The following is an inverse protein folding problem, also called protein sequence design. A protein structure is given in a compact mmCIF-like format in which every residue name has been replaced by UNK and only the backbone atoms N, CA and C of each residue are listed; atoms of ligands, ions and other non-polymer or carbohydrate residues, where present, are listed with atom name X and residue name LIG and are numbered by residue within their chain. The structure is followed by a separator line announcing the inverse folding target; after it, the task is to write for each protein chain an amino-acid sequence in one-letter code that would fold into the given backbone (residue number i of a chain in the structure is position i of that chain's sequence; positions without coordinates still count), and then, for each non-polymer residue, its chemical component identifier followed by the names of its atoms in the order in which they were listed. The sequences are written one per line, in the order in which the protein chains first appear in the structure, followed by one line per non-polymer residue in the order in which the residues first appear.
data_IF_273550554499
#
_entry.id   IF_273550554499
#
_cell.length_a   1.000
_cell.length_b   1.000
_cell.length_c   1.000
_cell.angle_alpha   90.00
_cell.angle_beta   90.00
_cell.angle_gamma   90.00
#
_symmetry.space_group_name_H-M   'P 1'
#
loop_
_entity.id
_entity.type
_entity.pdbx_description
1 polymer ?
#
# COMPACT_ATOMS: atom_id res chain seq x y z
N UNK A 1 12.53 18.17 15.08
CA UNK A 1 13.13 17.00 14.35
C UNK A 1 11.84 16.21 14.31
N UNK A 2 12.19 15.76 15.70
CA UNK A 2 10.93 14.33 15.48
C UNK A 2 9.56 14.32 14.74
N UNK A 3 8.89 15.56 14.18
CA UNK A 3 7.92 15.84 13.40
C UNK A 3 8.26 15.40 12.03
N UNK A 4 9.38 15.97 11.75
CA UNK A 4 9.75 15.14 10.09
C UNK A 4 10.04 13.84 10.17
N UNK A 5 10.95 13.25 11.12
CA UNK A 5 10.99 12.29 10.91
C UNK A 5 9.51 11.20 10.63
N UNK A 6 8.35 11.61 11.73
CA UNK A 6 7.55 10.83 11.47
C UNK A 6 6.55 10.65 10.31
N UNK A 7 7.29 11.85 9.46
CA UNK A 7 6.85 11.75 8.08
C UNK A 7 7.48 11.25 6.75
N UNK A 8 8.51 11.33 7.11
CA UNK A 8 9.71 9.89 6.48
C UNK A 8 9.10 8.40 6.63
N UNK A 9 9.08 8.12 8.15
CA UNK A 9 8.35 6.97 8.47
C UNK A 9 6.87 6.73 7.68
N UNK A 10 6.45 7.10 7.89
CA UNK A 10 4.75 7.04 7.60
C UNK A 10 4.63 7.28 5.69
N UNK A 11 5.79 7.75 5.45
CA UNK A 11 5.75 7.64 3.65
C UNK A 11 6.68 6.79 3.55
N UNK A 12 7.51 6.24 4.14
CA UNK A 12 8.16 4.78 3.93
C UNK A 12 7.52 3.19 3.87
N UNK A 13 6.42 3.39 4.67
CA UNK A 13 5.49 2.66 5.37
C UNK A 13 4.39 2.69 4.27
N UNK A 14 4.09 3.51 3.92
CA UNK A 14 2.96 3.91 2.14
C UNK A 14 3.95 3.12 1.38
N UNK A 15 4.80 3.60 0.77
CA UNK A 15 5.86 2.53 -0.37
C UNK A 15 5.62 1.51 -0.34
N UNK A 16 6.13 0.74 1.43
CA UNK A 16 6.31 -0.73 1.29
C UNK A 16 4.91 -1.19 1.34
N UNK A 17 3.75 -0.54 1.75
CA UNK A 17 2.46 -1.21 1.43
C UNK A 17 2.26 -1.52 -0.19
N UNK A 18 2.64 -0.27 -1.25
CA UNK A 18 2.35 0.41 -2.46
C UNK A 18 2.93 -1.17 -2.98
N UNK A 19 4.45 -1.45 -2.34
CA UNK A 19 5.13 -2.40 -2.84
C UNK A 19 4.38 -3.75 -3.08
N UNK A 20 4.13 -4.08 -1.94
CA UNK A 20 3.69 -5.58 -1.56
C UNK A 20 2.45 -5.61 -2.07
N UNK A 21 1.34 -5.00 -2.47
CA UNK A 21 -0.04 -4.49 -2.93
C UNK A 21 0.57 -5.02 -4.59
N UNK A 22 1.35 -4.04 -5.05
CA UNK A 22 1.40 -4.16 -6.68
C UNK A 22 2.38 -5.77 -6.84
N UNK A 23 3.08 -5.54 -6.20
CA UNK A 23 3.98 -7.28 -6.04
C UNK A 23 2.58 -8.27 -6.16
N UNK A 24 1.63 -8.84 -5.20
CA UNK A 24 1.16 -9.54 -5.38
C UNK A 24 0.13 -9.96 -6.27
N UNK A 25 -0.59 -8.44 -6.55
CA UNK A 25 -0.93 -8.04 -7.83
C UNK A 25 -0.35 -8.81 -9.37
N UNK A 26 1.06 -8.27 -9.54
CA UNK A 26 1.41 -8.31 -10.74
C UNK A 26 2.30 -10.49 -10.85
N UNK A 27 2.09 -10.75 -9.69
CA UNK A 27 2.77 -12.24 -9.55
C UNK A 27 1.44 -13.09 -9.40
N UNK A 28 -0.03 -12.70 -9.15
CA UNK A 28 -1.18 -13.49 -9.10
C UNK A 28 -1.58 -14.03 -10.88
N UNK A 29 -1.63 -15.38 -10.85
CA UNK A 29 -1.59 -16.29 -11.79
C UNK A 29 -2.65 -17.04 -11.47
N UNK A 30 -3.94 -17.22 -12.56
CA UNK A 30 -4.48 -18.78 -12.49
C UNK A 30 -4.61 -19.48 -12.58
N UNK A 31 -3.45 -20.26 -12.15
CA UNK A 31 -2.38 -21.53 -11.74
C UNK A 31 -3.56 -22.44 -11.65
N UNK A 32 -2.98 -24.03 -11.77
CA UNK A 32 -3.42 -25.27 -11.22
C UNK A 32 -3.13 -25.33 -10.28
N UNK A 33 -4.43 -25.74 -9.28
CA UNK A 33 -4.15 -25.66 -8.19
C UNK A 33 -4.79 -24.48 -6.79
N UNK A 34 -4.74 -23.11 -7.49
CA UNK A 34 -5.26 -22.11 -6.97
C UNK A 34 -7.03 -22.08 -7.19
N UNK A 35 -7.82 -21.68 -6.41
CA UNK A 35 -8.92 -22.06 -5.83
C UNK A 35 -10.03 -20.61 -6.92
N UNK A 36 -10.76 -20.02 -7.22
CA UNK A 36 -11.45 -18.83 -7.58
C UNK A 36 -11.31 -17.97 -6.54
N UNK A 37 -11.82 -18.47 -5.53
CA UNK A 37 -11.79 -17.72 -4.06
C UNK A 37 -10.63 -17.14 -3.52
N UNK A 38 -9.77 -18.11 -3.29
CA UNK A 38 -8.36 -18.01 -3.13
C UNK A 38 -7.66 -16.56 -3.73
N UNK A 39 -7.51 -16.49 -4.97
CA UNK A 39 -7.50 -15.42 -5.95
C UNK A 39 -7.95 -14.42 -5.79
N UNK A 40 -9.18 -14.07 -5.38
CA UNK A 40 -10.14 -13.04 -5.83
C UNK A 40 -9.62 -12.34 -3.89
N UNK A 41 -9.59 -13.47 -3.14
CA UNK A 41 -8.77 -12.79 -1.79
C UNK A 41 -7.77 -12.13 -1.72
N UNK A 42 -6.77 -12.35 -2.75
CA UNK A 42 -5.45 -11.55 -2.74
C UNK A 42 -5.75 -10.84 -3.75
N UNK A 43 -6.76 -10.66 -4.98
CA UNK A 43 -6.74 -9.39 -5.37
C UNK A 43 -7.05 -8.23 -4.35
N UNK A 44 -8.37 -8.51 -3.28
CA UNK A 44 -8.97 -7.95 -2.49
C UNK A 44 -7.43 -7.15 -1.87
N UNK A 45 -6.97 -8.29 -1.26
CA UNK A 45 -6.03 -7.99 -0.23
C UNK A 45 -4.72 -7.06 -1.14
N UNK A 46 -4.14 -7.40 -2.53
CA UNK A 46 -3.53 -6.24 -3.02
C UNK A 46 -3.82 -4.90 -3.29
N UNK A 47 -5.19 -5.08 -3.45
CA UNK A 47 -5.81 -3.43 -3.54
C UNK A 47 -6.16 -2.50 -2.03
N UNK A 48 -6.80 -3.35 -1.33
CA UNK A 48 -6.22 -2.83 0.04
C UNK A 48 -5.22 -2.44 0.51
N UNK A 49 -4.04 -3.45 0.57
CA UNK A 49 -2.64 -2.46 0.68
C UNK A 49 -2.01 -1.62 -0.39
N UNK A 50 -2.67 -1.77 -1.29
CA UNK A 50 -2.58 -0.09 -2.42
C UNK A 50 -3.27 0.94 -1.87
N UNK A 51 -4.76 0.62 -1.64
CA UNK A 51 -5.45 2.28 -1.17
C UNK A 51 -4.69 2.82 0.43
N UNK A 52 -4.96 1.66 1.19
CA UNK A 52 -3.76 1.92 2.70
C UNK A 52 -2.42 2.58 1.83
N UNK A 53 -1.36 1.88 1.54
CA UNK A 53 -0.55 2.75 1.49
C UNK A 53 -0.57 4.05 0.65
N UNK A 54 -1.45 4.78 -0.71
CA UNK A 54 -1.69 5.26 -1.49
C UNK A 54 -2.23 6.40 0.03
N UNK A 55 -3.12 6.29 0.95
CA UNK A 55 -3.61 6.96 1.92
C UNK A 55 -2.93 7.70 2.91
N UNK A 56 -1.63 6.58 3.12
CA UNK A 56 -0.29 7.23 3.78
C UNK A 56 0.16 8.40 3.28
N UNK A 57 0.73 8.11 2.10
CA UNK A 57 1.41 9.06 0.76
C UNK A 57 0.51 10.79 1.40
N UNK A 58 -0.68 10.55 0.92
CA UNK A 58 -2.00 11.56 0.90
C UNK A 58 -1.62 12.38 1.54
N UNK A 59 -2.43 11.28 2.94
CA UNK A 59 -1.86 12.02 5.04
C UNK A 59 -0.45 12.56 5.09
N UNK A 60 0.75 12.04 4.54
CA UNK A 60 1.85 13.01 4.51
C UNK A 60 2.23 14.15 3.95
N UNK A 61 1.22 14.11 2.53
CA UNK A 61 1.42 15.38 1.63
C UNK A 61 0.69 16.33 1.84
N UNK A 62 -0.46 16.17 2.73
CA UNK A 62 -1.63 17.06 3.65
C UNK A 62 -0.81 17.78 4.21
N UNK A 63 -0.11 16.68 5.56
CA UNK A 63 0.55 17.24 6.78
C UNK A 63 1.51 18.31 6.07
N UNK A 64 2.52 18.21 5.06
CA UNK A 64 3.36 19.25 4.40
C UNK A 64 2.56 20.41 4.10
N UNK A 65 1.36 20.31 3.76
CA UNK A 65 0.85 21.54 2.93
C UNK A 65 0.46 22.50 4.52
N UNK A 66 -0.18 21.25 5.28
CA UNK A 66 -0.53 22.76 6.15
C UNK A 66 0.42 23.08 7.36
N UNK A 67 2.06 23.11 6.82
CA UNK A 67 2.97 23.61 7.61
C UNK A 67 3.08 24.78 7.21
N UNK A 68 2.91 25.03 6.19
CA UNK A 68 2.76 26.19 5.15
C UNK A 68 2.17 27.53 6.27
#
# INVERSE_FOLDING_TARGET
MKSNLKKVIFWLIGSILIFLGAFIAGKLNLGLGVSKTGFLFALFLALALIMFGGLLWILVAASLSSNK
#
